data_IF_503549564067
#
_entry.id   IF_503549564067
#
_cell.length_a   1.000
_cell.length_b   1.000
_cell.length_c   1.000
_cell.angle_alpha   90.00
_cell.angle_beta   90.00
_cell.angle_gamma   90.00
#
_symmetry.space_group_name_H-M   'P 1'
#
loop_
_entity.id
_entity.type
_entity.pdbx_description
1 polymer ?
#
# COMPACT_ATOMS: atom_id res chain seq x y z
N UNK A 1 5.77 9.31 39.33
CA UNK A 1 4.83 8.38 38.91
C UNK A 1 5.30 8.73 37.42
N UNK A 2 5.31 7.01 36.90
CA UNK A 2 5.41 6.66 35.06
C UNK A 2 3.82 6.29 35.13
N UNK A 3 3.48 7.19 34.27
CA UNK A 3 2.40 7.35 33.54
C UNK A 3 2.33 6.23 32.51
N UNK A 4 1.91 5.33 32.57
CA UNK A 4 1.60 4.18 31.47
C UNK A 4 0.84 4.93 30.23
N UNK A 5 1.35 5.31 29.58
CA UNK A 5 0.20 5.99 28.85
C UNK A 5 0.09 4.97 27.60
N UNK A 6 -1.08 4.07 27.91
CA UNK A 6 -1.65 3.17 27.30
C UNK A 6 -1.21 3.29 25.92
N UNK A 7 -0.57 2.23 25.20
CA UNK A 7 -0.31 2.49 23.58
C UNK A 7 -2.09 2.20 22.84
N UNK A 8 -2.28 2.77 21.93
CA UNK A 8 -3.09 2.94 21.00
C UNK A 8 -3.01 2.58 19.80
N UNK A 9 -3.60 1.60 19.16
CA UNK A 9 -3.81 1.19 17.47
C UNK A 9 -4.71 1.75 17.18
N UNK A 10 -4.08 1.97 15.58
CA UNK A 10 -4.65 2.61 14.72
C UNK A 10 -5.65 2.48 14.34
N UNK A 11 -6.20 0.94 14.22
CA UNK A 11 -7.65 0.12 14.48
C UNK A 11 -7.97 -0.73 15.13
N UNK A 12 -9.14 -1.50 15.28
CA UNK A 12 -9.02 -2.47 16.42
C UNK A 12 -8.04 -3.25 16.03
N UNK A 13 -6.99 -4.33 16.43
CA UNK A 13 -5.85 -5.44 15.98
C UNK A 13 -7.29 -6.59 16.30
N UNK A 14 -8.06 -6.91 16.76
CA UNK A 14 -8.95 -7.91 16.41
C UNK A 14 -9.57 -8.55 15.02
N UNK A 15 -9.62 -7.44 14.16
CA UNK A 15 -10.03 -7.71 12.51
C UNK A 15 -9.23 -8.72 12.01
N UNK A 16 -7.76 -8.70 12.59
CA UNK A 16 -6.68 -9.40 11.87
C UNK A 16 -7.25 -10.34 12.28
N UNK A 17 -7.81 -11.23 13.41
CA UNK A 17 -7.67 -12.55 14.14
C UNK A 17 -8.83 -13.35 13.24
N UNK A 18 -9.27 -12.20 12.38
CA UNK A 18 -10.50 -12.89 11.45
C UNK A 18 -10.46 -13.17 10.32
N UNK A 19 -9.40 -12.98 9.66
CA UNK A 19 -8.60 -12.92 8.10
C UNK A 19 -8.49 -14.69 8.06
N UNK A 20 -9.62 -14.95 6.95
CA UNK A 20 -9.22 -16.04 6.35
C UNK A 20 -8.13 -16.15 5.22
N UNK A 21 -7.07 -16.79 5.39
CA UNK A 21 -5.82 -16.93 4.35
C UNK A 21 -5.88 -18.00 3.61
N UNK A 22 -7.25 -18.96 3.41
CA UNK A 22 -7.34 -19.92 2.55
C UNK A 22 -7.88 -19.24 1.76
N UNK A 23 -8.71 -18.23 2.04
CA UNK A 23 -9.09 -17.62 0.56
C UNK A 23 -8.58 -17.12 -0.55
N UNK A 24 -7.33 -16.46 0.20
CA UNK A 24 -6.56 -16.05 -0.37
C UNK A 24 -5.94 -17.31 -1.75
N UNK A 25 -5.56 -16.95 -3.39
CA UNK A 25 -5.35 -16.95 -4.17
C UNK A 25 -3.75 -17.42 -3.71
N UNK A 26 -2.79 -17.08 -3.33
CA UNK A 26 -1.70 -16.67 -2.83
C UNK A 26 -1.26 -18.47 -1.71
N UNK A 27 -0.18 -18.55 -2.76
CA UNK A 27 0.75 -20.00 -2.13
C UNK A 27 1.44 -19.47 -1.22
N UNK A 28 1.75 -20.00 0.19
CA UNK A 28 2.27 -19.69 1.15
C UNK A 28 3.24 -21.41 1.44
N UNK A 29 4.86 -21.61 1.50
CA UNK A 29 4.90 -22.27 1.93
C UNK A 29 6.51 -22.28 2.86
N UNK A 30 6.29 -22.69 4.01
CA UNK A 30 5.26 -23.13 4.76
C UNK A 30 4.01 -22.30 5.02
N UNK A 31 2.64 -22.99 4.85
CA UNK A 31 1.80 -21.79 5.51
C UNK A 31 2.06 -21.01 6.83
N UNK A 32 1.48 -19.54 6.47
CA UNK A 32 1.58 -18.88 7.68
C UNK A 32 0.54 -17.51 7.21
N UNK A 33 0.22 -16.63 8.22
CA UNK A 33 -0.66 -15.87 8.40
C UNK A 33 -0.52 -14.90 9.44
N UNK A 34 -1.36 -13.93 9.56
CA UNK A 34 -1.30 -12.62 10.40
C UNK A 34 -1.21 -13.06 11.78
N UNK A 35 -2.30 -14.08 11.78
CA UNK A 35 -1.90 -14.50 13.62
C UNK A 35 -0.72 -15.70 13.57
N UNK A 36 -0.57 -16.23 12.57
CA UNK A 36 1.04 -17.14 12.83
C UNK A 36 1.45 -16.53 11.41
N UNK A 37 2.64 -15.55 11.64
CA UNK A 37 3.63 -15.13 10.76
C UNK A 37 4.73 -16.06 10.24
N UNK A 38 4.47 -17.06 10.71
CA UNK A 38 6.12 -17.81 10.43
C UNK A 38 7.16 -18.40 11.49
N UNK A 39 7.27 -17.12 12.76
CA UNK A 39 8.17 -17.34 13.89
C UNK A 39 7.34 -16.57 15.03
N UNK A 40 7.49 -17.12 16.10
CA UNK A 40 7.50 -16.61 17.39
C UNK A 40 7.68 -15.46 17.73
N UNK A 41 8.51 -14.85 17.05
CA UNK A 41 9.15 -13.02 17.08
C UNK A 41 8.85 -12.41 16.00
N UNK A 42 7.62 -12.74 15.11
CA UNK A 42 7.01 -12.21 14.05
C UNK A 42 5.24 -11.49 14.54
N UNK A 43 5.10 -10.47 14.94
CA UNK A 43 3.71 -10.13 14.62
C UNK A 43 3.36 -9.01 13.79
N UNK A 44 1.74 -9.59 13.49
CA UNK A 44 1.83 -8.76 12.32
C UNK A 44 0.47 -8.17 13.29
N UNK A 45 0.31 -6.38 13.04
CA UNK A 45 -0.44 -5.91 13.87
C UNK A 45 -0.91 -4.43 13.19
N UNK A 46 -1.66 -3.60 13.53
CA UNK A 46 -2.47 -2.16 13.28
C UNK A 46 -0.80 -1.39 14.11
N UNK A 47 -0.88 -0.13 13.03
CA UNK A 47 0.17 0.42 13.39
C UNK A 47 0.12 1.27 14.79
N UNK A 48 0.77 1.36 15.90
CA UNK A 48 0.47 1.86 17.10
C UNK A 48 1.15 3.78 17.43
N UNK A 49 0.48 4.23 17.94
CA UNK A 49 1.53 5.84 18.12
C UNK A 49 2.48 5.50 18.97
N UNK A 50 3.20 4.77 19.19
CA UNK A 50 4.48 4.48 20.12
C UNK A 50 5.46 3.67 18.66
N UNK A 51 4.99 3.68 17.32
CA UNK A 51 5.78 3.05 16.36
C UNK A 51 7.03 4.15 15.78
N UNK A 52 6.64 5.68 15.94
CA UNK A 52 7.67 6.02 15.61
C UNK A 52 9.04 5.85 16.12
N UNK A 53 8.95 5.74 17.64
CA UNK A 53 10.54 5.07 18.33
C UNK A 53 10.65 3.58 18.16
N UNK A 54 10.02 2.87 16.92
CA UNK A 54 10.31 1.21 16.80
C UNK A 54 10.66 1.59 15.29
N UNK A 55 10.93 2.11 14.87
CA UNK A 55 12.00 2.27 13.68
C UNK A 55 10.36 2.48 12.12
N UNK A 56 9.52 3.18 12.37
CA UNK A 56 8.31 2.92 11.42
C UNK A 56 8.94 3.82 10.10
N UNK A 57 9.61 5.07 10.68
CA UNK A 57 10.05 6.06 9.41
C UNK A 57 11.05 5.29 8.79
N UNK A 58 12.23 5.26 9.28
CA UNK A 58 13.33 4.22 8.93
C UNK A 58 13.13 3.27 8.03
N UNK A 59 11.71 2.54 8.51
CA UNK A 59 11.53 1.16 7.48
C UNK A 59 10.69 2.32 5.85
N UNK A 60 10.21 3.18 6.13
CA UNK A 60 9.79 4.06 4.61
C UNK A 60 10.85 4.75 3.94
N UNK A 61 11.76 5.07 4.77
CA UNK A 61 12.65 5.63 3.86
C UNK A 61 13.06 4.39 3.29
N UNK A 62 12.90 3.07 3.16
CA UNK A 62 13.53 1.95 1.97
C UNK A 62 12.74 2.24 0.78
N UNK A 63 11.36 2.96 1.04
CA UNK A 63 10.87 2.84 0.19
C UNK A 63 10.90 4.35 -0.72
N UNK A 64 10.86 5.38 0.13
CA UNK A 64 10.94 7.11 -0.48
C UNK A 64 11.91 7.79 0.14
N UNK A 65 12.10 8.99 0.01
CA UNK A 65 12.32 10.18 0.88
C UNK A 65 10.57 10.30 1.89
N UNK A 66 11.41 10.07 3.42
CA UNK A 66 10.46 10.48 4.32
C UNK A 66 10.45 11.92 4.82
N UNK A 67 11.71 12.97 4.50
CA UNK A 67 11.98 13.78 5.12
C UNK A 67 11.92 14.09 6.74
N UNK A 68 12.07 15.03 7.22
CA UNK A 68 12.40 15.15 8.83
C UNK A 68 11.10 15.04 9.49
N UNK A 69 10.40 14.15 10.13
CA UNK A 69 9.33 14.02 10.28
C UNK A 69 9.23 14.20 11.81
N UNK A 70 9.25 15.02 12.74
CA UNK A 70 8.89 14.97 13.79
C UNK A 70 7.89 14.30 14.61
N UNK A 71 8.34 13.88 16.03
CA UNK A 71 7.39 13.38 16.95
C UNK A 71 6.28 13.76 16.65
N UNK A 72 5.67 14.97 17.05
CA UNK A 72 4.72 15.52 17.34
C UNK A 72 3.82 15.45 15.75
N UNK A 73 4.65 15.61 14.55
CA UNK A 73 3.79 16.10 12.94
C UNK A 73 3.43 14.46 12.87
N UNK A 74 3.98 12.87 13.85
CA UNK A 74 3.57 11.79 13.13
C UNK A 74 2.33 11.49 14.32
N UNK A 75 2.18 12.10 16.05
CA UNK A 75 1.35 11.57 16.57
C UNK A 75 0.23 12.39 15.89
N UNK A 76 0.05 13.41 15.61
CA UNK A 76 -0.72 14.31 14.66
C UNK A 76 -1.36 13.53 13.86
N UNK A 77 -0.31 13.17 12.83
CA UNK A 77 -0.85 12.66 11.35
C UNK A 77 -1.62 11.25 11.90
N UNK A 78 -1.06 10.29 12.70
CA UNK A 78 -1.62 8.85 13.26
C UNK A 78 -3.10 9.18 14.01
N UNK A 79 -3.11 10.75 14.90
CA UNK A 79 -4.79 11.03 15.63
C UNK A 79 -5.72 11.16 14.15
N UNK A 80 -5.39 12.19 13.38
CA UNK A 80 -6.32 11.94 11.98
C UNK A 80 -6.68 10.89 11.39
N UNK A 81 -5.40 10.02 10.89
CA UNK A 81 -5.96 8.81 10.25
C UNK A 81 -6.79 8.17 10.87
N UNK A 82 -6.03 8.47 12.62
CA UNK A 82 -7.56 6.68 13.31
C UNK A 82 -9.08 7.62 13.39
N UNK A 83 -8.88 8.74 13.12
CA UNK A 83 -10.29 9.35 13.52
C UNK A 83 -10.87 9.87 12.01
N UNK A 84 -10.26 9.51 11.13
CA UNK A 84 -11.04 9.03 9.84
C UNK A 84 -11.75 8.06 9.72
N UNK A 85 -11.05 6.88 9.90
CA UNK A 85 -11.37 5.54 10.26
C UNK A 85 -11.53 4.64 8.76
N UNK A 86 -10.62 5.17 8.26
CA UNK A 86 -10.38 5.15 6.30
C UNK A 86 -9.05 4.72 6.27
N UNK A 87 -8.17 4.66 7.41
CA UNK A 87 -6.52 4.01 7.07
C UNK A 87 -6.05 3.09 8.04
N UNK A 88 -6.26 2.14 7.76
CA UNK A 88 -5.68 0.89 7.81
C UNK A 88 -4.01 0.20 7.91
N UNK A 89 -3.25 1.37 8.39
CA UNK A 89 -1.93 0.82 8.53
C UNK A 89 -1.26 -0.47 9.05
N UNK A 90 -1.20 -1.44 8.79
CA UNK A 90 -0.64 -2.72 9.26
C UNK A 90 0.71 -2.71 8.94
N UNK A 91 1.53 -3.38 10.44
CA UNK A 91 3.09 -3.54 10.54
C UNK A 91 3.00 -4.85 10.87
N UNK A 92 4.31 -5.26 10.03
CA UNK A 92 5.16 -6.76 10.89
C UNK A 92 6.42 -6.31 11.81
N UNK A 93 6.22 -6.50 12.89
CA UNK A 93 7.59 -6.54 14.02
C UNK A 93 7.71 -7.53 14.55
N UNK A 94 9.60 -7.01 14.90
CA UNK A 94 10.58 -7.88 14.71
C UNK A 94 9.96 -7.79 16.73
N UNK A 95 9.60 -8.35 17.41
CA UNK A 95 9.46 -8.30 18.58
C UNK A 95 10.47 -8.73 19.34
N UNK A 96 11.58 -9.53 18.99
CA UNK A 96 12.97 -9.29 19.77
C UNK A 96 13.53 -7.90 19.85
N UNK A 97 13.79 -7.57 18.41
CA UNK A 97 14.07 -5.99 18.77
C UNK A 97 13.20 -4.45 18.92
N UNK A 98 11.83 -4.80 18.89
CA UNK A 98 11.24 -4.15 19.01
C UNK A 98 10.95 -2.97 18.07
N UNK A 99 11.62 -3.82 16.84
CA UNK A 99 11.56 -2.85 15.39
C UNK A 99 10.41 -3.25 14.44
N UNK A 100 9.56 -2.26 13.82
CA UNK A 100 8.87 -2.19 12.82
C UNK A 100 9.62 -2.44 11.23
N UNK A 101 9.77 -3.79 10.91
CA UNK A 101 10.37 -4.54 9.61
C UNK A 101 9.35 -4.89 8.28
N UNK A 102 7.80 -4.91 8.46
CA UNK A 102 7.37 -4.26 7.41
C UNK A 102 6.02 -3.26 7.14
N UNK A 103 5.42 -3.11 6.61
CA UNK A 103 4.44 -2.33 6.28
C UNK A 103 3.61 -2.39 5.04
N UNK A 104 1.97 -2.03 5.63
CA UNK A 104 1.54 -1.36 4.15
C UNK A 104 0.23 -0.87 4.80
N UNK A 105 -0.35 -0.15 3.88
CA UNK A 105 -1.49 0.86 3.75
C UNK A 105 -2.38 0.48 3.06
N UNK A 106 -3.80 0.36 3.56
CA UNK A 106 -5.28 0.35 3.05
C UNK A 106 -5.94 0.96 3.38
N UNK A 107 -5.91 1.82 2.38
CA UNK A 107 -7.04 3.37 2.27
C UNK A 107 -8.30 3.02 1.89
N UNK A 108 -9.21 3.63 2.35
CA UNK A 108 -11.12 3.01 2.25
C UNK A 108 -11.66 4.69 1.67
N UNK A 109 -12.03 4.32 0.01
CA UNK A 109 -12.56 5.28 -0.37
C UNK A 109 -14.13 5.04 -0.71
N UNK A 110 -14.53 6.05 -0.32
CA UNK A 110 -16.50 5.90 -0.24
C UNK A 110 -16.82 6.41 -1.51
N UNK A 111 -17.36 5.98 -2.04
CA UNK A 111 -18.09 6.24 -3.56
C UNK A 111 -19.31 6.46 -3.21
N UNK A 112 -20.24 7.27 -4.45
CA UNK A 112 -21.61 6.87 -4.48
C UNK A 112 -21.97 5.97 -5.72
N UNK A 113 -20.85 5.49 -7.07
CA UNK A 113 -21.35 4.43 -7.61
C UNK A 113 -21.58 3.58 -6.76
N UNK A 114 -21.79 1.84 -7.56
CA UNK A 114 -22.13 0.82 -7.23
C UNK A 114 -22.51 0.56 -5.59
N UNK A 115 -23.50 1.32 -5.43
CA UNK A 115 -24.49 1.52 -4.61
C UNK A 115 -23.98 2.04 -3.19
N UNK A 116 -23.55 2.71 -3.36
CA UNK A 116 -22.48 3.84 -2.23
C UNK A 116 -21.25 2.87 -1.20
N UNK A 117 -21.14 2.08 -2.46
CA UNK A 117 -19.60 0.93 -1.99
C UNK A 117 -18.20 1.78 -2.03
N UNK A 118 -17.56 0.52 -1.37
CA UNK A 118 -16.07 1.62 -1.10
C UNK A 118 -15.15 0.60 -1.66
N UNK A 119 -14.09 1.24 -1.97
CA UNK A 119 -13.08 0.66 -2.42
C UNK A 119 -12.00 0.98 -1.91
N UNK A 120 -11.10 -0.28 -2.10
CA UNK A 120 -9.80 -0.20 -1.17
C UNK A 120 -8.28 -0.02 -1.87
N UNK A 121 -7.54 1.00 -1.37
CA UNK A 121 -6.12 1.12 -2.32
C UNK A 121 -4.86 0.69 -0.87
N UNK A 122 -4.03 -0.32 -1.97
CA UNK A 122 -3.07 -0.89 -1.39
C UNK A 122 -1.71 0.52 -1.61
N UNK A 123 -1.60 1.06 -0.34
CA UNK A 123 0.07 2.14 -0.62
C UNK A 123 0.93 1.56 0.23
N UNK A 124 2.40 2.26 0.45
CA UNK A 124 3.50 2.19 0.99
C UNK A 124 3.94 0.39 1.32
N UNK A 125 3.87 -0.12 0.12
CA UNK A 125 4.34 -1.38 0.88
C UNK A 125 5.70 -2.01 0.63
N UNK A 126 6.08 -2.22 2.15
CA UNK A 126 7.54 -2.16 2.32
C UNK A 126 8.04 -3.17 3.01
N UNK A 127 9.12 -3.78 2.77
CA UNK A 127 9.40 -4.51 4.09
C UNK A 127 11.19 -4.92 4.04
N UNK A 128 12.08 -4.87 5.11
CA UNK A 128 12.66 -4.26 5.16
C UNK A 128 14.18 -6.03 4.97
N UNK A 129 14.68 -5.04 4.06
CA UNK A 129 15.51 -5.90 3.28
C UNK A 129 16.27 -7.25 3.99
N UNK A 130 16.78 -6.43 4.99
CA UNK A 130 17.88 -7.60 5.63
C UNK A 130 16.88 -8.88 6.04
N UNK A 131 15.27 -8.92 6.19
CA UNK A 131 14.09 -10.03 6.12
C UNK A 131 13.79 -11.14 4.82
N UNK A 132 14.61 -10.48 4.10
CA UNK A 132 13.96 -11.43 2.91
C UNK A 132 14.28 -12.86 2.71
N UNK A 133 13.54 -13.53 1.80
CA UNK A 133 13.11 -14.88 1.97
C UNK A 133 12.28 -15.74 2.98
N UNK A 134 11.77 -14.96 3.76
CA UNK A 134 10.68 -15.02 4.94
C UNK A 134 9.53 -14.75 4.39
N UNK A 135 8.77 -14.45 2.97
CA UNK A 135 7.81 -14.23 2.13
C UNK A 135 7.06 -13.08 3.21
N UNK A 136 7.22 -12.14 3.63
CA UNK A 136 6.77 -10.73 4.63
C UNK A 136 6.13 -10.06 3.62
N UNK A 137 6.49 -9.66 2.54
CA UNK A 137 6.04 -9.13 1.33
C UNK A 137 4.75 -9.61 1.21
N UNK A 138 4.81 -10.66 0.77
CA UNK A 138 3.44 -12.16 0.53
C UNK A 138 2.48 -11.49 1.60
N UNK A 139 2.77 -11.93 2.89
CA UNK A 139 2.00 -11.90 4.06
C UNK A 139 1.23 -10.69 4.21
N UNK A 140 2.27 -9.72 4.02
CA UNK A 140 1.47 -8.05 4.53
C UNK A 140 0.59 -7.92 3.26
N UNK A 141 0.66 -8.04 2.40
CA UNK A 141 -0.14 -7.69 1.39
C UNK A 141 -1.42 -8.59 1.12
N UNK A 142 -1.33 -9.86 1.48
CA UNK A 142 -2.23 -10.73 1.44
C UNK A 142 -3.49 -10.20 2.73
N UNK A 143 -2.78 -10.09 3.76
CA UNK A 143 -3.21 -9.49 5.34
C UNK A 143 -3.74 -7.98 5.08
N UNK A 144 -3.76 -7.48 4.22
CA UNK A 144 -4.05 -6.23 3.75
C UNK A 144 -5.45 -6.13 2.81
N UNK A 145 -5.19 -7.07 1.68
CA UNK A 145 -5.78 -7.70 0.86
C UNK A 145 -7.42 -8.75 1.24
N UNK A 146 -7.40 -8.84 2.38
CA UNK A 146 -8.06 -10.09 2.76
C UNK A 146 -8.80 -9.16 3.78
N UNK A 147 -8.10 -7.80 4.55
CA UNK A 147 -9.10 -7.17 5.45
C UNK A 147 -9.44 -6.02 4.90
N UNK A 148 -9.66 -6.00 3.19
CA UNK A 148 -10.15 -5.08 2.43
C UNK A 148 -11.66 -5.64 1.88
N UNK A 149 -11.69 -6.72 1.79
CA UNK A 149 -12.41 -7.63 1.40
C UNK A 149 -13.57 -7.67 2.76
N UNK A 150 -12.95 -8.20 3.96
CA UNK A 150 -13.71 -8.02 5.29
C UNK A 150 -14.20 -6.97 5.48
N UNK A 151 -13.99 -5.44 5.09
CA UNK A 151 -13.92 -4.19 5.41
C UNK A 151 -15.71 -3.92 4.09
N UNK A 152 -15.48 -4.59 3.27
CA UNK A 152 -16.44 -4.91 2.13
C UNK A 152 -16.08 -3.76 1.03
N UNK A 153 -14.82 -3.80 0.58
CA UNK A 153 -14.43 -3.39 -0.66
C UNK A 153 -14.87 -4.12 -1.62
N UNK A 154 -15.80 -3.93 -2.73
CA UNK A 154 -16.05 -4.73 -3.52
C UNK A 154 -14.67 -4.21 -4.85
N UNK A 155 -13.55 -3.66 -4.71
CA UNK A 155 -12.54 -4.25 -5.29
C UNK A 155 -11.33 -3.65 -4.47
N UNK A 156 -9.87 -3.43 -4.92
CA UNK A 156 -8.65 -3.05 -4.56
C UNK A 156 -7.67 -2.78 -5.49
N UNK A 157 -7.12 -1.58 -5.67
CA UNK A 157 -5.97 -1.48 -6.59
C UNK A 157 -5.09 -0.96 -6.11
N UNK A 158 -3.79 -0.84 -7.04
CA UNK A 158 -2.32 -0.74 -6.52
C UNK A 158 -1.96 -0.46 -7.31
N UNK A 159 -0.96 1.09 -7.51
CA UNK A 159 0.35 0.94 -8.45
C UNK A 159 1.28 0.45 -8.06
N UNK A 160 2.15 -0.32 -9.18
CA UNK A 160 3.88 -0.66 -9.16
C UNK A 160 4.44 -0.71 -10.20
N UNK A 161 5.80 -1.10 -9.72
CA UNK A 161 6.82 -0.85 -11.15
C UNK A 161 6.70 -1.94 -11.53
N UNK A 162 6.83 -2.19 -13.04
CA UNK A 162 6.64 -3.11 -14.06
C UNK A 162 7.12 -4.52 -13.74
N UNK A 163 8.38 -4.69 -12.62
CA UNK A 163 9.01 -5.42 -12.21
C UNK A 163 8.35 -6.21 -11.09
N UNK A 164 7.12 -5.55 -10.62
CA UNK A 164 6.18 -6.09 -9.51
C UNK A 164 5.46 -7.01 -9.92
N UNK A 165 4.79 -6.65 -11.24
CA UNK A 165 3.60 -6.85 -11.94
C UNK A 165 3.20 -8.40 -11.21
N UNK A 166 4.17 -9.58 -11.83
CA UNK A 166 4.16 -10.83 -11.43
C UNK A 166 4.23 -11.10 -9.97
N UNK A 167 4.77 -10.36 -9.33
CA UNK A 167 4.69 -10.60 -7.82
C UNK A 167 2.60 -10.00 -7.24
N UNK A 168 2.73 -9.18 -7.53
CA UNK A 168 1.69 -9.50 -7.51
C UNK A 168 0.07 -9.97 -8.14
N UNK A 169 0.47 -9.91 -9.15
CA UNK A 169 -0.26 -11.41 -9.82
C UNK A 169 -0.40 -12.83 -8.93
N UNK A 170 0.66 -13.13 -8.60
CA UNK A 170 0.75 -14.32 -7.71
C UNK A 170 -0.15 -14.35 -6.65
N UNK A 171 -0.76 -12.60 -6.16
CA UNK A 171 -1.33 -12.35 -5.28
C UNK A 171 -2.80 -12.19 -5.38
N UNK A 172 -3.03 -12.49 -6.49
CA UNK A 172 -4.73 -12.21 -7.10
C UNK A 172 -4.83 -10.98 -7.92
N UNK A 173 -3.94 -10.06 -8.02
CA UNK A 173 -4.24 -8.84 -8.54
C UNK A 173 -3.90 -9.45 -10.36
N UNK A 174 -4.58 -8.87 -10.87
CA UNK A 174 -4.72 -8.73 -12.42
C UNK A 174 -4.56 -7.20 -13.26
N UNK A 175 -3.44 -7.44 -14.00
CA UNK A 175 -3.28 -6.13 -14.44
C UNK A 175 -4.10 -5.89 -15.87
N UNK A 176 -4.31 -4.34 -15.89
CA UNK A 176 -5.82 -4.23 -16.67
C UNK A 176 -5.59 -3.24 -18.09
N UNK A 177 -4.65 -3.77 -19.08
CA UNK A 177 -3.84 -3.08 -20.23
C UNK A 177 -5.27 -1.77 -20.97
N UNK A 178 -4.74 -0.99 -20.74
CA UNK A 178 -5.79 0.61 -21.27
C UNK A 178 -7.08 0.89 -20.77
N UNK A 179 -6.87 0.62 -19.36
CA UNK A 179 -8.14 0.72 -18.49
C UNK A 179 -7.47 1.65 -17.22
N UNK A 180 -6.53 2.27 -17.46
CA UNK A 180 -6.29 2.88 -16.26
C UNK A 180 -4.42 3.28 -16.38
N UNK A 181 -4.01 4.13 -16.55
CA UNK A 181 -2.26 4.88 -16.56
C UNK A 181 -2.19 5.60 -15.31
N UNK A 182 -0.97 5.32 -15.01
CA UNK A 182 -0.68 6.53 -13.72
C UNK A 182 -0.29 7.54 -13.88
N UNK A 183 -0.92 8.81 -13.56
CA UNK A 183 0.05 10.22 -14.19
C UNK A 183 -0.30 10.66 -13.03
N UNK A 184 0.57 11.53 -13.07
CA UNK A 184 1.34 12.18 -11.47
C UNK A 184 1.50 13.57 -12.03
N UNK A 185 0.84 14.67 -11.33
CA UNK A 185 1.27 16.33 -10.91
C UNK A 185 2.29 16.15 -9.62
N UNK A 186 2.95 16.76 -9.74
CA UNK A 186 3.81 17.31 -8.56
C UNK A 186 3.69 18.56 -7.72
N UNK A 187 3.62 18.82 -6.47
CA UNK A 187 3.46 20.10 -6.30
C UNK A 187 5.01 20.69 -5.19
N UNK A 188 5.91 19.92 -4.93
CA UNK A 188 6.70 19.67 -4.65
C UNK A 188 8.43 20.35 -5.42
N UNK A 189 9.27 20.61 -4.77
CA UNK A 189 10.45 21.41 -5.26
C UNK A 189 11.02 19.93 -6.04
N UNK A 190 10.79 18.68 -5.94
CA UNK A 190 11.30 17.75 -7.14
C UNK A 190 10.19 17.36 -8.41
N UNK A 191 9.39 18.83 -8.32
CA UNK A 191 8.72 18.77 -10.19
C UNK A 191 9.47 19.01 -11.15
N UNK A 192 10.82 19.41 -11.13
CA UNK A 192 11.31 19.94 -12.23
C UNK A 192 12.57 18.92 -12.04
N UNK A 193 12.54 17.61 -11.61
CA UNK A 193 13.26 16.30 -11.76
C UNK A 193 12.54 15.13 -13.42
N UNK A 194 11.12 15.50 -12.72
CA UNK A 194 10.11 14.97 -13.54
C UNK A 194 9.91 15.57 -15.35
N UNK A 195 10.32 16.34 -15.50
CA UNK A 195 10.08 17.22 -16.62
C UNK A 195 11.56 17.28 -17.50
N UNK A 196 12.70 16.75 -16.63
CA UNK A 196 13.87 16.27 -17.30
C UNK A 196 13.98 15.53 -18.27
N UNK A 197 13.11 14.14 -17.40
CA UNK A 197 12.99 12.84 -18.12
C UNK A 197 12.47 12.33 -19.00
N UNK A 198 11.14 13.35 -19.58
CA UNK A 198 10.60 13.74 -20.43
C UNK A 198 10.97 13.98 -22.28
N UNK A 199 11.51 14.58 -21.85
CA UNK A 199 12.65 15.17 -23.05
C UNK A 199 13.66 14.69 -23.70
N UNK A 200 14.29 13.60 -23.10
CA UNK A 200 15.09 12.36 -23.56
C UNK A 200 15.06 11.41 -24.24
N UNK A 201 13.82 11.06 -24.81
CA UNK A 201 13.33 10.03 -25.82
C UNK A 201 12.86 10.64 -26.65
N UNK A 202 13.22 11.71 -27.63
CA UNK A 202 13.01 12.35 -29.00
C UNK A 202 14.19 11.37 -29.87
N UNK A 203 12.93 9.82 -30.76
CA UNK A 203 13.62 8.97 -31.15
C UNK A 203 13.69 9.67 -33.00
N UNK A 204 15.13 9.91 -33.28
CA UNK A 204 15.47 9.99 -34.33
C UNK A 204 14.65 8.79 -34.95
N UNK A 205 13.32 9.51 -36.18
CA UNK A 205 12.98 8.26 -37.35
C UNK A 205 11.92 8.66 -38.02
N UNK A 206 11.94 8.59 -39.22
CA UNK A 206 11.34 9.13 -40.43
C UNK A 206 10.18 9.24 -40.81
N UNK A 207 9.75 10.28 -41.85
CA UNK A 207 8.63 10.12 -42.07
C UNK A 207 7.97 8.86 -43.05
N UNK A 208 6.42 9.14 -42.92
CA UNK A 208 5.78 8.62 -43.67
C UNK A 208 4.21 9.26 -43.78
N UNK A 209 3.44 9.58 -44.69
CA UNK A 209 2.72 10.72 -45.13
C UNK A 209 1.13 10.06 -44.67
N UNK A 210 0.32 11.16 -44.68
CA UNK A 210 -0.85 11.30 -45.39
C UNK A 210 -2.13 10.24 -44.72
N UNK A 211 -2.92 10.50 -43.93
CA UNK A 211 -4.59 10.81 -44.45
C UNK A 211 -4.92 11.39 -42.95
N UNK A 212 -5.61 12.55 -43.75
CA UNK A 212 -6.95 13.28 -42.54
C UNK A 212 -7.99 12.67 -42.36
N UNK A 213 -8.89 11.83 -41.74
CA UNK A 213 -10.17 12.20 -41.45
C UNK A 213 -10.37 12.46 -39.93
N UNK A 214 -11.40 13.43 -39.69
CA UNK A 214 -11.99 14.18 -38.44
C UNK A 214 -12.99 12.94 -38.37
N UNK A 215 -13.18 12.15 -37.24
CA UNK A 215 -14.47 11.95 -36.38
C UNK A 215 -14.71 12.27 -35.06
N UNK A 216 -15.13 13.14 -34.93
CA UNK A 216 -15.80 13.43 -33.88
C UNK A 216 -17.07 12.53 -33.55
N UNK A 217 -16.59 11.41 -31.72
CA UNK A 217 -17.21 10.78 -31.29
C UNK A 217 -16.62 11.45 -30.17
N UNK A 218 -18.22 11.72 -29.43
CA UNK A 218 -18.75 12.26 -27.90
C UNK A 218 -19.08 10.33 -27.89
N UNK A 219 -18.85 9.45 -26.74
CA UNK A 219 -19.39 8.73 -26.33
C UNK A 219 -19.79 8.71 -25.02
N UNK A 220 -20.68 8.83 -24.26
CA UNK A 220 -21.14 8.60 -22.79
C UNK A 220 -20.85 7.80 -22.48
N UNK A 221 -20.03 6.82 -22.04
CA UNK A 221 -19.85 5.43 -21.11
C UNK A 221 -18.55 5.38 -20.22
N UNK A 222 -18.51 5.59 -19.25
CA UNK A 222 -17.41 4.96 -18.41
C UNK A 222 -18.12 4.42 -17.11
N UNK A 223 -17.99 2.99 -17.76
CA UNK A 223 -17.35 2.18 -16.65
C UNK A 223 -16.38 1.61 -15.90
#
# INVERSE_FOLDING_TARGET
MVQYTQETYLYDPSVLLKLDFHRSPAKFQPFISAANPGETWLQVRPLKDTDYDRGFLQLLSQLTHVGNVTRTQFLTRFSQMKASGDYYVTVIEDTRKGEIIGAASLIIERKFIHNCSVRGRLEDVVVNDTYRGKQLGKLIVVTVSLLAEQLGCYKMSLDCKDKLIKFYETLGYVLVPGNSNSMTIRYDEDASALKRNTTSTAVTGDACQTNSQFYNFFSPFCY
#
